data_IF_884307751220
#
_entry.id   IF_884307751220
#
_cell.length_a   1.000
_cell.length_b   1.000
_cell.length_c   1.000
_cell.angle_alpha   90.00
_cell.angle_beta   90.00
_cell.angle_gamma   90.00
#
_symmetry.space_group_name_H-M   'P 1'
#
loop_
_entity.id
_entity.type
_entity.pdbx_description
1 polymer ?
#
# COMPACT_ATOMS: atom_id res chain seq x y z
N UNK A 1 -36.43 -53.61 -10.64
CA UNK A 1 -35.08 -52.50 -10.20
C UNK A 1 -35.04 -52.47 -8.95
N UNK A 2 -33.61 -52.65 -8.34
CA UNK A 2 -33.49 -52.60 -6.51
C UNK A 2 -32.04 -53.72 -6.56
N UNK A 3 -31.08 -53.24 -6.98
CA UNK A 3 -29.75 -53.83 -7.00
C UNK A 3 -29.46 -54.19 -5.60
N UNK A 4 -28.73 -55.67 -5.02
CA UNK A 4 -28.56 -55.94 -3.79
C UNK A 4 -27.59 -54.91 -2.77
N UNK A 5 -27.84 -55.67 -1.56
CA UNK A 5 -27.01 -55.36 -0.71
C UNK A 5 -25.33 -55.78 -0.47
N UNK A 6 -24.81 -54.93 -0.59
CA UNK A 6 -23.24 -55.13 -0.49
C UNK A 6 -22.20 -55.22 1.36
N UNK A 7 -22.00 -56.47 1.45
CA UNK A 7 -21.46 -56.82 2.57
C UNK A 7 -20.43 -55.95 2.91
N UNK A 8 -19.96 -55.45 3.87
CA UNK A 8 -19.10 -55.38 4.86
C UNK A 8 -18.33 -55.90 5.18
N UNK A 9 -16.30 -56.29 5.23
CA UNK A 9 -15.57 -56.63 5.89
C UNK A 9 -14.38 -56.45 4.92
N UNK A 10 -13.20 -55.45 5.01
CA UNK A 10 -12.01 -56.27 5.74
C UNK A 10 -11.16 -55.09 5.20
N UNK A 11 -10.14 -54.50 5.98
CA UNK A 11 -9.26 -55.12 7.34
C UNK A 11 -8.29 -54.26 7.78
N UNK A 12 -8.41 -53.92 9.19
CA UNK A 12 -7.38 -53.21 9.84
C UNK A 12 -6.07 -53.40 9.42
N UNK A 13 -5.59 -52.04 9.36
CA UNK A 13 -3.77 -52.38 9.12
C UNK A 13 -3.00 -50.95 9.77
N UNK A 14 -2.04 -50.51 9.60
CA UNK A 14 -1.33 -50.10 11.27
C UNK A 14 -0.68 -48.84 11.70
N UNK A 15 -1.08 -48.47 12.45
CA UNK A 15 -0.46 -46.84 12.78
C UNK A 15 0.77 -46.62 12.60
N UNK A 16 1.42 -45.83 11.44
CA UNK A 16 2.70 -45.75 11.28
C UNK A 16 2.78 -44.12 12.41
N UNK A 17 3.61 -43.87 12.96
CA UNK A 17 3.93 -42.66 13.64
C UNK A 17 5.11 -42.28 12.57
N UNK A 18 4.44 -41.20 12.17
CA UNK A 18 5.28 -40.12 11.45
C UNK A 18 5.69 -39.01 12.18
N UNK A 19 6.98 -38.99 12.40
CA UNK A 19 7.36 -37.71 13.26
C UNK A 19 7.14 -36.55 12.30
N UNK A 20 7.18 -35.83 13.31
CA UNK A 20 6.64 -34.04 13.27
C UNK A 20 8.34 -33.46 12.65
N UNK A 21 8.09 -33.61 11.15
CA UNK A 21 9.03 -32.80 10.98
C UNK A 21 8.62 -31.37 11.15
N UNK A 22 9.14 -30.80 11.79
CA UNK A 22 9.36 -28.72 11.86
C UNK A 22 10.01 -28.97 11.03
N UNK A 23 9.25 -28.63 9.85
CA UNK A 23 9.42 -27.53 8.81
C UNK A 23 9.42 -26.20 9.62
N UNK A 24 10.85 -25.77 9.65
CA UNK A 24 10.99 -24.33 9.50
C UNK A 24 10.21 -23.29 9.27
N UNK A 25 9.30 -22.49 10.18
CA UNK A 25 8.60 -21.65 9.61
C UNK A 25 9.20 -20.53 8.90
N UNK A 26 9.14 -20.14 7.64
CA UNK A 26 9.37 -19.78 6.49
C UNK A 26 8.76 -18.06 7.38
N UNK A 27 9.51 -17.13 7.66
CA UNK A 27 9.05 -15.91 8.02
C UNK A 27 8.50 -14.98 6.59
N UNK A 28 7.05 -15.12 6.79
CA UNK A 28 6.48 -14.44 5.76
C UNK A 28 6.35 -13.26 5.94
N UNK A 29 6.52 -11.58 5.06
CA UNK A 29 6.01 -11.15 5.22
C UNK A 29 4.38 -10.87 5.65
N UNK A 30 4.48 -10.03 6.95
CA UNK A 30 3.39 -9.89 7.29
C UNK A 30 1.76 -9.09 6.32
N UNK A 31 1.01 -10.00 6.99
CA UNK A 31 -0.08 -9.16 5.89
C UNK A 31 -0.62 -7.87 5.96
N UNK A 32 -1.20 -6.85 5.32
CA UNK A 32 -1.79 -5.64 5.30
C UNK A 32 -2.77 -5.82 6.37
N UNK A 33 -3.46 -6.61 6.80
CA UNK A 33 -4.61 -6.92 7.64
C UNK A 33 -4.02 -7.23 9.10
N UNK A 34 -2.94 -8.07 9.34
CA UNK A 34 -2.15 -7.81 10.50
C UNK A 34 -1.25 -6.91 11.05
N UNK A 35 -0.90 -6.19 9.76
CA UNK A 35 -0.51 -4.66 9.74
C UNK A 35 -1.43 -3.92 10.82
N UNK A 36 -2.57 -3.63 10.19
CA UNK A 36 -3.43 -2.51 10.47
C UNK A 36 -4.26 -2.81 12.31
N UNK A 37 -4.00 -4.19 12.57
CA UNK A 37 -4.31 -4.60 13.99
C UNK A 37 -3.11 -4.13 14.74
N UNK A 38 -2.00 -4.04 14.56
CA UNK A 38 -0.40 -3.66 15.27
C UNK A 38 -0.78 -2.07 15.70
N UNK A 39 -1.23 -1.31 14.38
CA UNK A 39 -1.32 -0.24 13.90
C UNK A 39 -2.27 0.51 14.92
N UNK A 40 -3.14 -0.38 14.94
CA UNK A 40 -4.30 0.20 16.10
C UNK A 40 -4.58 -0.19 17.38
N UNK A 41 -3.82 -0.80 17.92
CA UNK A 41 -3.44 -1.27 19.42
C UNK A 41 -2.44 -0.27 19.50
N UNK A 42 -1.24 0.63 19.02
CA UNK A 42 -0.68 1.67 19.00
C UNK A 42 -1.31 2.70 18.91
N UNK A 43 -1.94 3.03 18.79
CA UNK A 43 -2.97 4.24 18.42
C UNK A 43 -3.44 4.19 19.58
N UNK A 44 -4.38 2.73 20.00
CA UNK A 44 -5.20 3.11 21.16
C UNK A 44 -4.67 3.36 22.66
N UNK A 45 -3.09 2.74 22.66
CA UNK A 45 -2.63 2.76 23.84
C UNK A 45 -1.95 3.96 24.24
N UNK A 46 -1.94 4.97 22.96
CA UNK A 46 -0.81 6.00 23.25
C UNK A 46 -1.68 7.50 23.02
N UNK A 47 -3.11 7.33 22.51
CA UNK A 47 -4.12 8.23 22.14
C UNK A 47 -3.58 9.34 21.45
N UNK A 48 -1.99 9.55 20.84
CA UNK A 48 -1.47 10.53 19.95
C UNK A 48 -0.90 9.62 18.68
N UNK A 49 -1.48 10.22 17.39
CA UNK A 49 -0.71 9.68 15.89
C UNK A 49 0.96 9.50 15.95
N UNK A 50 1.87 8.38 16.15
CA UNK A 50 2.99 8.14 16.12
C UNK A 50 3.33 9.07 15.35
N UNK A 51 5.00 9.53 15.20
CA UNK A 51 5.65 10.42 14.53
C UNK A 51 6.08 9.03 13.36
N UNK A 52 5.98 8.16 13.26
CA UNK A 52 6.44 7.64 11.87
C UNK A 52 5.27 7.14 11.19
N UNK A 53 4.36 7.50 11.45
CA UNK A 53 3.29 7.36 10.40
C UNK A 53 3.10 8.98 9.92
N UNK A 54 3.84 10.03 10.17
CA UNK A 54 3.48 11.31 9.62
C UNK A 54 5.07 10.97 8.37
N UNK A 55 4.43 11.92 7.33
CA UNK A 55 5.16 12.78 6.45
C UNK A 55 5.61 14.19 6.67
N UNK A 56 6.75 14.62 6.60
CA UNK A 56 7.05 16.19 6.81
C UNK A 56 6.88 17.11 5.16
N UNK A 57 8.28 15.71 4.38
CA UNK A 57 8.55 16.83 3.43
C UNK A 57 8.21 15.58 2.15
N UNK A 58 7.74 15.77 1.08
CA UNK A 58 7.71 14.93 -0.42
C UNK A 58 8.72 15.40 -1.54
N UNK A 59 9.07 14.77 -2.41
CA UNK A 59 9.72 15.24 -3.49
C UNK A 59 7.97 15.81 -4.40
N UNK A 60 8.50 16.70 -4.90
CA UNK A 60 7.57 17.58 -5.88
C UNK A 60 7.61 17.19 -7.25
N UNK A 61 6.66 17.40 -7.58
CA UNK A 61 6.44 16.36 -8.97
C UNK A 61 6.85 18.03 -9.98
N UNK A 62 7.13 18.97 -9.27
CA UNK A 62 6.74 20.14 -9.99
C UNK A 62 8.48 20.81 -10.64
N UNK A 63 8.41 21.16 -11.81
CA UNK A 63 9.23 22.30 -12.40
C UNK A 63 9.67 23.30 -12.40
N UNK A 64 10.62 24.09 -12.66
CA UNK A 64 10.83 25.54 -12.41
C UNK A 64 11.61 25.80 -13.87
N UNK A 65 10.86 26.83 -14.54
CA UNK A 65 11.53 27.18 -15.83
C UNK A 65 12.66 28.31 -16.16
N UNK A 66 13.04 28.58 -17.23
CA UNK A 66 13.84 29.80 -17.50
C UNK A 66 13.76 31.28 -16.31
N UNK A 67 12.05 31.17 -16.97
CA UNK A 67 11.53 32.41 -16.27
C UNK A 67 11.29 32.78 -14.94
N UNK A 68 11.29 31.30 -14.36
CA UNK A 68 11.06 31.09 -12.90
C UNK A 68 9.55 30.46 -12.65
N UNK A 69 8.87 30.45 -13.22
CA UNK A 69 7.24 29.58 -13.17
C UNK A 69 7.22 28.26 -12.79
N UNK A 70 6.52 28.34 -11.96
CA UNK A 70 5.97 26.57 -11.55
C UNK A 70 4.94 26.45 -11.75
N UNK A 71 5.43 24.32 -12.56
CA UNK A 71 4.07 24.09 -13.47
C UNK A 71 4.75 22.83 -13.10
N UNK A 72 3.72 21.51 -12.86
CA UNK A 72 3.64 19.99 -13.13
C UNK A 72 4.78 19.84 -14.81
N UNK A 73 3.95 20.69 -15.60
CA UNK A 73 4.30 20.24 -16.92
C UNK A 73 4.49 21.43 -17.77
N UNK A 74 5.19 21.80 -18.74
CA UNK A 74 5.05 22.97 -19.22
C UNK A 74 5.03 22.67 -20.72
N UNK A 75 4.58 23.96 -21.67
CA UNK A 75 4.35 23.40 -23.14
C UNK A 75 5.16 24.63 -24.10
N UNK A 76 5.62 24.59 -25.06
CA UNK A 76 5.52 25.27 -26.09
C UNK A 76 4.76 25.02 -27.79
N UNK A 77 4.02 26.37 -27.75
CA UNK A 77 3.83 26.75 -29.24
C UNK A 77 4.80 26.28 -30.31
N UNK A 78 4.69 25.46 -30.76
CA UNK A 78 5.35 24.64 -32.12
C UNK A 78 4.39 24.87 -33.66
N UNK A 79 5.00 25.67 -33.92
CA UNK A 79 4.49 26.02 -36.00
C UNK A 79 5.00 25.13 -37.15
N UNK A 80 4.73 24.56 -37.07
CA UNK A 80 4.33 23.06 -38.11
C UNK A 80 3.78 24.14 -39.28
N UNK A 81 4.44 25.07 -40.29
CA UNK A 81 3.73 25.62 -41.61
C UNK A 81 2.90 26.12 -40.82
N UNK A 82 1.24 25.87 -41.22
CA UNK A 82 0.13 26.77 -41.40
C UNK A 82 -0.67 26.10 -39.72
N UNK A 83 0.17 24.83 -39.02
CA UNK A 83 -0.55 24.40 -38.53
C UNK A 83 0.30 24.83 -36.79
N UNK A 84 -1.07 25.20 -35.73
CA UNK A 84 -0.01 25.44 -34.67
C UNK A 84 -0.77 24.20 -33.47
N UNK A 85 0.55 23.76 -32.76
CA UNK A 85 0.23 22.50 -31.90
C UNK A 85 1.12 23.08 -30.61
N UNK A 86 0.74 22.37 -29.42
CA UNK A 86 1.16 22.79 -28.10
C UNK A 86 2.05 21.22 -27.88
N UNK A 87 3.34 21.81 -27.87
CA UNK A 87 4.34 20.40 -27.39
C UNK A 87 4.84 20.84 -26.14
N UNK A 88 4.73 19.24 -25.23
CA UNK A 88 5.30 19.32 -24.43
C UNK A 88 6.96 19.72 -24.01
N UNK A 89 7.11 20.67 -23.44
CA UNK A 89 8.45 20.91 -22.54
C UNK A 89 9.35 20.44 -21.90
N UNK A 90 10.28 19.45 -22.03
CA UNK A 90 11.49 18.78 -21.41
C UNK A 90 12.50 18.77 -21.01
N UNK A 91 13.13 20.14 -21.58
CA UNK A 91 14.28 20.33 -21.31
C UNK A 91 14.47 22.21 -20.69
N UNK A 92 15.51 21.93 -19.90
CA UNK A 92 15.95 23.60 -19.42
C UNK A 92 15.06 23.74 -17.86
N UNK A 93 14.20 22.59 -17.81
CA UNK A 93 13.58 22.46 -16.62
C UNK A 93 14.35 21.84 -15.12
N UNK A 94 14.24 23.08 -14.42
CA UNK A 94 14.57 22.77 -12.88
C UNK A 94 13.84 22.04 -11.82
N UNK A 95 14.28 20.70 -11.05
CA UNK A 95 12.84 20.01 -10.69
C UNK A 95 13.18 20.91 -9.58
N UNK A 96 11.71 21.01 -9.10
CA UNK A 96 11.38 22.09 -7.24
C UNK A 96 12.26 21.68 -6.63
N UNK A 97 12.11 20.06 -6.88
CA UNK A 97 12.99 19.26 -5.57
C UNK A 97 12.03 19.04 -4.30
N UNK A 98 12.30 19.34 -3.27
CA UNK A 98 11.49 18.66 -2.05
C UNK A 98 10.80 19.89 -1.63
N UNK A 99 9.66 19.39 -0.94
CA UNK A 99 8.36 20.54 -0.43
C UNK A 99 8.36 20.24 0.76
N UNK A 100 8.31 20.93 2.31
CA UNK A 100 7.74 20.61 3.43
C UNK A 100 6.67 21.24 3.51
N UNK A 101 5.85 20.22 4.11
CA UNK A 101 4.18 20.45 4.83
C UNK A 101 4.32 21.05 5.59
N UNK A 102 3.15 22.44 5.81
CA UNK A 102 3.00 23.25 6.75
C UNK A 102 2.12 22.16 7.96
N UNK A 103 1.71 21.14 7.40
CA UNK A 103 0.62 20.14 7.97
C UNK A 103 1.06 18.92 7.96
N UNK A 104 1.85 17.85 8.80
CA UNK A 104 2.44 16.43 8.47
C UNK A 104 1.08 15.61 8.10
N UNK A 105 1.53 14.98 6.88
CA UNK A 105 0.46 14.11 6.12
C UNK A 105 0.72 12.52 6.68
N UNK A 106 -0.01 11.92 6.05
CA UNK A 106 0.28 10.21 6.89
C UNK A 106 0.72 10.09 5.86
N UNK A 107 1.82 8.65 5.77
CA UNK A 107 2.16 7.92 4.71
C UNK A 107 1.27 7.24 4.74
N UNK A 108 1.51 6.84 2.96
CA UNK A 108 0.71 6.53 1.81
C UNK A 108 1.01 4.71 2.17
N UNK A 109 2.02 4.38 2.09
CA UNK A 109 2.35 3.06 2.79
C UNK A 109 1.95 2.09 3.95
N UNK A 110 1.28 2.86 4.46
CA UNK A 110 1.10 2.39 5.83
C UNK A 110 -0.33 2.55 6.11
N UNK A 111 -0.81 1.19 6.11
CA UNK A 111 -2.68 1.77 6.09
C UNK A 111 -3.10 1.53 7.55
N UNK A 112 -3.77 3.19 8.01
CA UNK A 112 -4.48 3.41 9.54
C UNK A 112 -5.58 3.73 9.08
N UNK A 113 -6.13 3.38 10.46
CA UNK A 113 -7.81 3.88 10.31
C UNK A 113 -7.83 4.08 11.61
N UNK A 114 -8.03 5.86 11.04
CA UNK A 114 -8.54 7.19 11.79
C UNK A 114 -9.53 7.12 12.48
N UNK A 115 -10.79 6.27 11.96
CA UNK A 115 -12.05 5.86 12.72
C UNK A 115 -12.91 4.59 12.35
N UNK A 116 -13.51 4.43 13.66
CA UNK A 116 -14.17 2.56 12.94
C UNK A 116 -15.43 3.59 14.17
N UNK A 117 -16.79 2.49 13.82
CA UNK A 117 -17.81 2.72 14.16
C UNK A 117 -18.26 1.35 15.28
N UNK A 118 -18.23 1.97 16.42
CA UNK A 118 -18.27 0.63 17.83
C UNK A 118 -19.34 -0.02 17.09
N UNK A 119 -19.76 -1.87 17.03
CA UNK A 119 -20.66 -2.40 17.19
C UNK A 119 -21.19 -2.21 18.80
N UNK A 120 -21.76 -1.21 18.99
CA UNK A 120 -22.90 -1.28 20.21
C UNK A 120 -23.44 -2.30 20.01
N UNK A 121 -23.18 -3.67 21.19
CA UNK A 121 -24.23 -5.01 21.23
C UNK A 121 -25.35 -4.21 22.24
N UNK A 122 -26.38 -4.25 21.56
CA UNK A 122 -28.17 -3.84 22.23
C UNK A 122 -28.27 -5.05 23.19
#
# INVERSE_FOLDING_TARGET
MGLAGSKRKETTSPKNESESNKVASVKRKPRPDEMMHKYAEVLKAQGVLPEFFLVHETKSSQYVDEDGDVANEFYEEMNEGDKRRLCRLLKNLKPRGKERYAIPRLKPDIPVVIWEVGNEKT
#
